data_IF_377168126811
#
_entry.id   IF_377168126811
#
_cell.length_a   1.000
_cell.length_b   1.000
_cell.length_c   1.000
_cell.angle_alpha   90.00
_cell.angle_beta   90.00
_cell.angle_gamma   90.00
#
_symmetry.space_group_name_H-M   'P 1'
#
loop_
_entity.id
_entity.type
_entity.pdbx_description
1 polymer ?
#
# COMPACT_ATOMS: atom_id res chain seq x y z
N UNK A 1 -64.68 -13.25 1.54
CA UNK A 1 -63.07 -13.69 2.00
C UNK A 1 -62.25 -13.67 1.00
N UNK A 2 -60.98 -12.35 0.78
CA UNK A 2 -59.96 -12.66 0.07
C UNK A 2 -58.92 -12.76 0.47
N UNK A 3 -58.41 -13.74 0.07
CA UNK A 3 -56.68 -14.35 1.20
C UNK A 3 -56.01 -13.30 0.29
N UNK A 4 -55.61 -12.49 0.91
CA UNK A 4 -54.14 -12.17 0.37
C UNK A 4 -52.87 -12.79 0.14
N UNK A 5 -52.42 -13.27 -0.66
CA UNK A 5 -51.47 -14.23 -0.72
C UNK A 5 -50.01 -12.85 -0.85
N UNK A 6 -49.20 -12.50 0.13
CA UNK A 6 -48.06 -11.78 0.35
C UNK A 6 -46.85 -12.74 -0.12
N UNK A 7 -46.12 -12.53 -1.31
CA UNK A 7 -45.34 -13.04 -1.68
C UNK A 7 -44.04 -12.30 -0.82
N UNK A 8 -43.48 -12.97 0.07
CA UNK A 8 -42.44 -12.96 0.97
C UNK A 8 -41.41 -13.42 -0.80
N UNK A 9 -40.80 -12.27 -0.87
CA UNK A 9 -39.40 -11.98 -1.62
C UNK A 9 -38.46 -12.50 -1.15
N UNK A 10 -37.61 -13.60 -0.60
CA UNK A 10 -36.39 -13.92 -0.08
C UNK A 10 -35.37 -13.39 -0.68
N UNK A 11 -35.02 -12.04 -0.98
CA UNK A 11 -33.30 -11.80 -1.94
C UNK A 11 -32.50 -12.38 -1.02
N UNK A 12 -32.10 -13.84 -2.00
CA UNK A 12 -30.89 -14.40 -1.96
C UNK A 12 -29.95 -13.37 -2.45
N UNK A 13 -29.25 -12.81 -1.25
CA UNK A 13 -28.28 -11.98 -1.34
C UNK A 13 -26.69 -13.50 -1.34
N UNK A 14 -26.77 -13.38 -2.59
CA UNK A 14 -25.64 -14.35 -3.52
C UNK A 14 -24.66 -13.24 -3.03
N UNK A 15 -23.46 -13.71 -1.89
CA UNK A 15 -22.38 -12.52 -1.61
C UNK A 15 -21.57 -13.59 -3.09
N UNK A 16 -21.80 -12.94 -3.64
CA UNK A 16 -20.34 -13.35 -5.06
C UNK A 16 -19.35 -12.54 -4.31
N UNK A 17 -18.54 -13.24 -3.94
CA UNK A 17 -17.02 -13.26 -3.34
C UNK A 17 -16.45 -13.52 -4.38
N UNK A 18 -15.72 -12.56 -4.75
CA UNK A 18 -14.89 -12.45 -6.28
C UNK A 18 -13.87 -13.27 -6.37
N UNK A 19 -13.63 -13.73 -6.74
CA UNK A 19 -12.70 -15.19 -7.18
C UNK A 19 -11.60 -14.25 -8.28
N UNK A 20 -10.79 -13.61 -7.37
CA UNK A 20 -9.87 -12.20 -8.29
C UNK A 20 -8.38 -13.41 -8.86
N UNK A 21 -7.96 -14.64 -8.52
CA UNK A 21 -6.87 -14.94 -9.27
C UNK A 21 -7.52 -16.02 -10.20
N UNK A 22 -6.74 -15.98 -11.21
CA UNK A 22 -6.57 -17.06 -12.36
C UNK A 22 -5.39 -17.99 -12.69
N UNK A 23 -5.08 -19.09 -11.89
CA UNK A 23 -4.29 -20.07 -12.39
C UNK A 23 -3.79 -20.37 -13.82
N UNK A 24 -2.16 -20.36 -13.93
CA UNK A 24 -1.44 -20.98 -14.77
C UNK A 24 -0.22 -21.39 -14.51
N UNK A 25 -0.54 -22.92 -14.21
CA UNK A 25 0.46 -23.81 -13.71
C UNK A 25 1.61 -23.64 -14.73
N UNK A 26 1.11 -23.88 -15.91
CA UNK A 26 2.35 -24.02 -16.76
C UNK A 26 3.13 -22.45 -17.67
N UNK A 27 2.26 -21.10 -17.33
CA UNK A 27 3.62 -20.24 -16.98
C UNK A 27 3.79 -19.92 -15.55
N UNK A 28 3.78 -20.68 -14.84
CA UNK A 28 4.33 -20.57 -13.37
C UNK A 28 5.50 -21.72 -13.37
N UNK A 29 5.31 -22.56 -13.77
CA UNK A 29 6.17 -24.04 -13.77
C UNK A 29 7.67 -23.34 -14.69
N UNK A 30 7.31 -22.71 -15.75
CA UNK A 30 8.65 -22.09 -16.54
C UNK A 30 9.16 -20.95 -15.79
N UNK A 31 8.92 -20.12 -15.07
CA UNK A 31 9.60 -19.06 -14.59
C UNK A 31 10.58 -19.34 -13.49
N UNK A 32 11.65 -18.48 -13.21
CA UNK A 32 12.67 -18.49 -12.80
C UNK A 32 12.36 -19.00 -11.25
N UNK A 33 12.89 -20.21 -10.76
CA UNK A 33 12.62 -20.71 -9.86
C UNK A 33 13.53 -19.79 -8.49
N UNK A 34 13.05 -19.48 -7.34
CA UNK A 34 13.75 -18.69 -5.97
C UNK A 34 14.95 -20.10 -5.64
N UNK A 35 16.38 -19.90 -6.26
CA UNK A 35 17.19 -20.62 -5.32
C UNK A 35 17.89 -20.34 -4.38
N UNK A 36 17.81 -20.66 -2.90
CA UNK A 36 18.60 -20.04 -1.78
C UNK A 36 19.78 -20.66 -1.64
N UNK A 37 20.57 -19.22 -2.20
CA UNK A 37 22.07 -19.70 -2.29
C UNK A 37 22.71 -20.90 -1.66
N UNK A 38 22.74 -22.14 -2.60
CA UNK A 38 22.72 -23.23 -1.84
C UNK A 38 24.51 -23.22 -1.51
N UNK A 39 25.47 -22.16 -1.81
CA UNK A 39 26.63 -21.59 -1.94
C UNK A 39 27.09 -21.62 -0.32
N UNK A 40 26.66 -20.86 0.28
CA UNK A 40 26.92 -20.57 1.86
C UNK A 40 26.47 -20.97 3.08
N UNK A 41 26.55 -21.96 3.31
CA UNK A 41 26.20 -22.66 5.15
C UNK A 41 24.88 -22.76 5.32
N UNK A 42 23.67 -22.71 4.57
CA UNK A 42 22.04 -23.01 4.61
C UNK A 42 21.99 -24.10 5.20
N UNK A 43 22.93 -25.15 4.87
CA UNK A 43 22.49 -26.41 5.82
C UNK A 43 22.59 -26.36 7.13
N UNK A 44 23.36 -25.61 7.96
CA UNK A 44 23.45 -25.25 9.33
C UNK A 44 22.30 -24.34 9.67
N UNK A 45 21.55 -23.41 8.96
CA UNK A 45 20.51 -22.06 9.63
C UNK A 45 19.47 -22.63 10.16
N UNK A 46 19.56 -22.60 11.75
CA UNK A 46 18.61 -22.38 12.70
C UNK A 46 17.99 -21.64 12.27
N UNK A 47 16.09 -21.87 11.49
CA UNK A 47 15.85 -20.67 11.36
C UNK A 47 15.01 -20.21 13.06
N UNK A 48 14.66 -18.86 13.57
CA UNK A 48 13.56 -18.44 14.34
C UNK A 48 12.64 -19.09 14.61
N UNK A 49 12.42 -19.88 15.68
CA UNK A 49 10.70 -20.17 15.49
C UNK A 49 9.23 -19.46 15.28
N UNK A 50 9.79 -17.83 15.36
CA UNK A 50 8.85 -16.84 14.79
C UNK A 50 9.72 -16.20 14.18
N UNK A 51 8.94 -15.05 13.11
CA UNK A 51 9.19 -14.46 12.53
C UNK A 51 8.05 -13.61 11.73
N UNK A 52 7.66 -12.10 12.04
CA UNK A 52 6.82 -11.14 11.24
C UNK A 52 7.28 -9.87 11.16
N UNK A 53 6.60 -9.30 9.77
CA UNK A 53 7.12 -7.94 8.95
C UNK A 53 5.71 -7.60 9.19
N UNK A 54 4.57 -7.93 10.27
CA UNK A 54 3.43 -6.92 9.92
C UNK A 54 4.05 -5.35 10.19
N UNK A 55 4.52 -5.35 11.56
CA UNK A 55 4.94 -3.70 11.56
C UNK A 55 4.85 -3.29 10.31
N UNK A 56 6.31 -3.61 9.42
CA UNK A 56 6.36 -3.32 7.73
C UNK A 56 5.31 -3.07 7.01
N UNK A 57 3.73 -4.03 7.28
CA UNK A 57 2.87 -3.97 6.08
C UNK A 57 2.03 -1.98 6.13
N UNK A 58 1.77 -2.16 5.14
CA UNK A 58 0.70 -0.96 4.88
C UNK A 58 -0.21 -1.20 5.65
N UNK A 59 -1.54 -0.19 6.00
CA UNK A 59 -2.39 -0.62 6.60
C UNK A 59 -3.51 -1.89 5.85
N UNK A 60 -4.39 -2.11 6.53
CA UNK A 60 -5.12 -3.22 5.77
C UNK A 60 -6.35 -2.42 5.26
N UNK A 61 -6.65 -2.39 3.95
CA UNK A 61 -7.93 -2.19 3.41
C UNK A 61 -8.90 -3.06 2.45
N UNK A 62 -9.71 -2.63 2.15
CA UNK A 62 -10.94 -3.56 1.45
C UNK A 62 -10.38 -3.16 0.07
N UNK A 63 -10.64 -4.72 -0.46
CA UNK A 63 -10.31 -4.57 -2.73
C UNK A 63 -12.31 -4.41 -2.51
N UNK A 64 -13.14 -4.58 -1.94
CA UNK A 64 -14.56 -4.83 -2.07
C UNK A 64 -15.31 -5.96 -2.68
N UNK A 65 -16.24 -5.77 -3.89
CA UNK A 65 -16.85 -6.58 -3.81
C UNK A 65 -16.37 -6.83 -5.88
N UNK A 66 -14.97 -6.40 -5.90
CA UNK A 66 -14.02 -6.87 -6.95
C UNK A 66 -12.96 -7.47 -6.75
N UNK A 67 -12.59 -8.39 -7.94
CA UNK A 67 -11.78 -9.55 -8.24
C UNK A 67 -10.43 -8.98 -8.45
N UNK A 68 -9.61 -8.22 -7.71
CA UNK A 68 -8.47 -7.27 -7.89
C UNK A 68 -7.42 -7.74 -6.72
N UNK A 69 -7.36 -9.03 -5.82
CA UNK A 69 -6.88 -9.41 -5.18
C UNK A 69 -5.43 -9.55 -5.16
N UNK A 70 -5.29 -9.86 -6.77
CA UNK A 70 -3.69 -10.00 -7.52
C UNK A 70 -3.05 -8.82 -7.71
N UNK A 71 -3.86 -7.36 -8.24
CA UNK A 71 -3.14 -6.25 -7.69
C UNK A 71 -3.12 -5.77 -6.15
N UNK A 72 -3.78 -5.55 -5.20
CA UNK A 72 -3.67 -5.75 -3.81
C UNK A 72 -2.30 -7.09 -3.15
N UNK A 73 -2.14 -8.35 -3.74
CA UNK A 73 -1.14 -8.87 -3.38
C UNK A 73 -0.22 -8.98 -3.39
N UNK A 74 0.00 -7.98 -4.75
CA UNK A 74 1.42 -8.30 -5.52
C UNK A 74 1.98 -6.39 -5.23
N UNK A 75 1.26 -5.63 -5.44
CA UNK A 75 1.75 -3.94 -5.30
C UNK A 75 1.12 -3.76 -4.32
N UNK A 76 -0.22 -3.68 -3.23
CA UNK A 76 -0.06 -3.22 -2.53
C UNK A 76 0.69 -3.63 -1.44
N UNK A 77 0.61 -5.30 -0.97
CA UNK A 77 1.08 -5.85 0.05
C UNK A 77 2.52 -6.32 -0.64
N UNK A 78 2.88 -6.63 -1.26
CA UNK A 78 4.28 -7.22 -1.16
C UNK A 78 4.92 -5.95 -1.45
N UNK A 79 4.75 -5.62 -2.75
CA UNK A 79 5.71 -4.77 -2.82
C UNK A 79 6.26 -3.53 -1.70
N UNK A 80 4.73 -3.01 -1.38
CA UNK A 80 4.95 -1.81 -0.49
C UNK A 80 5.48 -2.87 0.79
N UNK A 81 5.57 -3.64 1.55
CA UNK A 81 6.12 -4.28 2.55
C UNK A 81 7.59 -4.43 2.75
N UNK A 82 7.48 -4.95 1.08
CA UNK A 82 9.25 -5.31 0.73
C UNK A 82 10.39 -3.65 1.05
N UNK A 83 9.36 -2.82 0.01
CA UNK A 83 10.17 -1.27 0.34
C UNK A 83 10.25 -0.88 1.83
N UNK A 84 9.15 -1.14 2.96
CA UNK A 84 9.28 -0.52 3.66
C UNK A 84 10.39 -1.24 4.64
N UNK A 85 10.52 -2.66 4.62
CA UNK A 85 11.31 -3.68 5.36
C UNK A 85 12.97 -3.37 4.37
N UNK A 86 12.89 -2.75 3.18
CA UNK A 86 14.39 -2.02 2.89
C UNK A 86 15.26 -1.17 3.68
N UNK A 87 13.57 -0.10 3.64
CA UNK A 87 13.59 1.16 4.36
C UNK A 87 14.06 1.05 5.93
N UNK A 88 13.46 -0.01 6.66
CA UNK A 88 13.79 -0.12 7.94
C UNK A 88 12.01 0.71 8.73
N UNK A 89 11.01 0.95 7.78
CA UNK A 89 10.59 1.95 8.18
C UNK A 89 8.93 1.22 8.41
N UNK A 90 8.69 1.84 10.20
CA UNK A 90 7.94 0.87 10.62
C UNK A 90 6.41 1.68 11.11
N UNK A 91 6.55 3.39 11.17
CA UNK A 91 5.99 4.83 11.47
C UNK A 91 5.18 4.39 10.61
N UNK A 92 3.69 4.49 11.06
CA UNK A 92 2.56 3.95 10.14
C UNK A 92 1.87 5.20 8.93
N UNK A 93 2.38 6.42 9.63
CA UNK A 93 1.81 7.96 8.73
C UNK A 93 2.80 7.51 7.17
N UNK A 94 4.24 7.09 7.69
CA UNK A 94 5.39 7.05 6.72
C UNK A 94 5.47 6.16 5.80
N UNK A 95 4.56 4.81 6.12
CA UNK A 95 4.05 3.96 5.32
C UNK A 95 3.14 3.93 4.35
N UNK A 96 2.43 4.53 5.35
CA UNK A 96 0.86 5.10 4.21
C UNK A 96 1.45 5.78 2.85
N UNK A 97 2.14 6.99 3.18
CA UNK A 97 2.77 7.56 1.55
C UNK A 97 3.26 6.85 0.68
N UNK A 98 3.65 5.50 0.74
CA UNK A 98 4.34 4.81 -0.27
C UNK A 98 3.71 3.14 -0.47
N UNK A 99 2.70 3.37 -0.42
CA UNK A 99 1.25 2.45 -0.30
C UNK A 99 1.60 2.48 -2.02
N UNK A 100 1.85 1.37 -2.19
CA UNK A 100 1.40 1.17 -4.26
C UNK A 100 0.13 0.94 -4.43
N UNK A 101 -0.11 1.37 -5.63
CA UNK A 101 -1.77 1.49 -5.86
C UNK A 101 -1.76 0.10 -6.44
N UNK A 102 -2.93 -0.70 -6.07
CA UNK A 102 -3.70 -1.73 -6.44
C UNK A 102 -4.05 -1.76 -7.54
N UNK A 103 -4.68 -0.90 -7.99
CA UNK A 103 -5.35 -0.23 -9.11
C UNK A 103 -4.59 0.02 -10.55
N UNK A 104 -3.10 0.62 -9.93
CA UNK A 104 -2.45 0.49 -11.31
C UNK A 104 -1.97 -0.69 -12.09
N UNK A 105 -1.50 -1.96 -10.76
CA UNK A 105 -1.51 -3.21 -11.48
C UNK A 105 -2.60 -3.56 -12.01
N UNK A 106 -3.36 -3.70 -11.49
CA UNK A 106 -4.99 -4.48 -11.96
C UNK A 106 -4.86 -3.70 -13.62
N UNK A 107 -5.44 -3.27 -13.60
CA UNK A 107 -5.69 -2.28 -15.01
C UNK A 107 -5.05 -2.74 -16.05
N UNK A 108 -3.67 -2.87 -15.69
CA UNK A 108 -2.73 -3.35 -16.67
C UNK A 108 -2.80 -4.42 -17.27
N UNK A 109 -3.42 -5.22 -16.69
CA UNK A 109 -3.43 -6.99 -16.80
C UNK A 109 -4.73 -7.35 -16.83
N UNK A 110 -6.04 -6.59 -16.34
CA UNK A 110 -7.24 -6.85 -16.41
C UNK A 110 -7.75 -7.17 -18.11
N UNK A 111 -8.39 -8.07 -17.91
CA UNK A 111 -8.99 -8.82 -19.56
C UNK A 111 -10.10 -7.55 -20.28
N UNK A 112 -9.75 -7.05 -21.26
CA UNK A 112 -10.09 -6.21 -21.82
C UNK A 112 -11.81 -5.73 -21.58
N UNK A 113 -12.57 -6.27 -21.56
CA UNK A 113 -13.86 -7.01 -21.72
C UNK A 113 -14.14 -6.99 -20.38
N UNK A 114 -13.36 -6.85 -19.17
CA UNK A 114 -13.50 -6.72 -17.60
C UNK A 114 -13.98 -5.35 -17.16
N UNK A 115 -14.78 -4.61 -17.72
CA UNK A 115 -15.67 -3.53 -16.87
C UNK A 115 -16.01 -3.32 -15.95
N UNK A 116 -16.30 -4.63 -15.11
CA UNK A 116 -16.66 -4.51 -13.74
C UNK A 116 -15.54 -4.85 -12.94
N UNK A 117 -14.21 -5.57 -13.29
CA UNK A 117 -13.24 -5.86 -12.32
C UNK A 117 -13.76 -7.40 -11.53
N UNK A 118 -14.41 -7.84 -12.24
CA UNK A 118 -14.96 -9.40 -11.62
C UNK A 118 -14.56 -10.65 -12.13
N UNK A 119 -13.48 -10.45 -13.27
CA UNK A 119 -12.94 -11.71 -13.86
C UNK A 119 -11.88 -12.48 -13.09
N UNK A 120 -11.10 -11.59 -12.47
CA UNK A 120 -9.89 -12.20 -11.74
C UNK A 120 -8.36 -11.72 -13.11
N UNK A 121 -7.70 -12.05 -12.73
CA UNK A 121 -6.27 -12.04 -13.14
C UNK A 121 -5.08 -12.97 -13.16
N UNK A 122 -3.94 -13.21 -13.74
CA UNK A 122 -2.61 -13.96 -13.41
C UNK A 122 -2.05 -13.06 -12.61
N UNK A 123 -1.59 -13.66 -11.71
CA UNK A 123 -0.53 -13.08 -10.90
C UNK A 123 0.85 -12.71 -11.29
N UNK A 124 1.86 -14.02 -12.54
CA UNK A 124 2.42 -14.05 -13.37
C UNK A 124 2.72 -12.33 -13.97
N UNK A 125 1.28 -12.36 -14.32
CA UNK A 125 1.20 -10.74 -15.06
C UNK A 125 1.01 -9.79 -14.47
N UNK A 126 1.19 -9.84 -13.22
CA UNK A 126 0.77 -8.77 -12.10
C UNK A 126 2.93 -8.51 -12.06
N UNK A 127 3.44 -9.57 -11.36
CA UNK A 127 5.28 -9.80 -11.89
C UNK A 127 5.47 -9.07 -12.80
N UNK A 128 5.08 -9.02 -14.67
CA UNK A 128 5.99 -8.50 -15.37
C UNK A 128 5.53 -7.30 -15.54
N UNK A 129 3.96 -6.72 -14.46
CA UNK A 129 3.85 -5.44 -14.88
C UNK A 129 5.18 -4.69 -13.39
N UNK A 130 5.44 -5.26 -12.36
CA UNK A 130 6.07 -4.64 -11.45
C UNK A 130 7.34 -4.70 -12.36
N UNK A 131 8.04 -5.81 -12.89
CA UNK A 131 9.09 -5.97 -13.38
C UNK A 131 9.60 -4.43 -14.85
N UNK A 132 8.55 -4.35 -15.52
CA UNK A 132 8.63 -3.67 -17.02
C UNK A 132 8.24 -2.18 -16.42
N UNK A 133 7.26 -1.84 -15.66
CA UNK A 133 6.29 -0.56 -15.83
C UNK A 133 6.32 -0.17 -14.11
N UNK A 134 7.20 -0.94 -12.95
CA UNK A 134 6.77 -0.59 -11.67
C UNK A 134 5.19 -0.42 -11.51
N UNK A 135 5.15 -0.31 -10.18
CA UNK A 135 3.79 0.70 -9.39
C UNK A 135 3.73 1.98 -8.97
N UNK A 136 2.66 2.38 -9.55
CA UNK A 136 2.75 4.09 -8.50
C UNK A 136 2.57 4.33 -7.18
N UNK A 137 2.66 5.14 -6.46
CA UNK A 137 2.32 5.42 -5.06
C UNK A 137 0.49 5.35 -5.09
N UNK A 138 -0.14 5.16 -4.29
CA UNK A 138 -1.97 5.09 -4.55
C UNK A 138 -2.35 6.54 -3.81
N UNK A 139 -1.45 7.09 -3.20
CA UNK A 139 -1.74 8.99 -2.58
C UNK A 139 -1.65 9.40 -3.91
N UNK A 140 -1.02 9.46 -4.52
CA UNK A 140 -0.24 10.36 -5.99
C UNK A 140 -1.35 9.58 -7.26
N UNK A 141 -1.98 10.85 -7.92
CA UNK A 141 -2.72 11.11 -8.92
C UNK A 141 -1.68 10.65 -9.93
N UNK A 142 -2.87 10.54 -10.95
CA UNK A 142 -4.39 10.08 -10.91
C UNK A 142 -4.84 9.05 -10.43
N UNK A 143 -5.94 9.09 -9.55
CA UNK A 143 -6.61 8.12 -8.34
C UNK A 143 -7.28 7.18 -9.74
N UNK A 144 -6.75 6.02 -9.53
CA UNK A 144 -7.33 5.11 -10.67
C UNK A 144 -8.29 4.47 -9.51
N UNK A 145 -9.04 3.55 -10.58
CA UNK A 145 -10.32 2.70 -10.22
C UNK A 145 -9.33 1.71 -10.97
N UNK A 146 -9.88 0.26 -10.65
CA UNK A 146 -9.60 -0.84 -11.51
C UNK A 146 -10.07 -1.37 -12.98
N UNK A 147 -11.45 -0.20 -13.70
CA UNK A 147 -11.78 0.07 -14.73
C UNK A 147 -11.08 1.15 -15.26
N UNK A 148 -10.27 1.84 -14.95
CA UNK A 148 -9.43 2.76 -15.87
C UNK A 148 -8.91 2.51 -17.01
N UNK A 149 -9.33 3.24 -18.03
CA UNK A 149 -8.80 3.20 -19.61
C UNK A 149 -7.07 3.30 -19.30
N UNK A 150 -6.67 2.52 -20.39
CA UNK A 150 -5.15 2.03 -20.48
C UNK A 150 -4.43 3.13 -21.18
N UNK A 151 -5.00 4.82 -21.51
CA UNK A 151 -4.22 5.84 -21.58
C UNK A 151 -4.37 6.59 -20.13
N UNK A 152 -3.09 5.54 -19.56
CA UNK A 152 -2.49 6.37 -18.23
C UNK A 152 -1.49 7.10 -18.81
N UNK A 153 -2.18 8.85 -18.01
CA UNK A 153 -1.21 9.75 -18.31
C UNK A 153 0.51 8.93 -17.85
N UNK A 154 1.07 10.03 -19.08
CA UNK A 154 2.33 9.42 -18.89
C UNK A 154 3.09 10.11 -17.76
N UNK A 155 2.60 10.89 -16.98
CA UNK A 155 3.18 10.90 -15.82
C UNK A 155 2.83 9.83 -14.56
N UNK A 156 1.86 9.27 -14.85
CA UNK A 156 1.18 8.25 -14.12
C UNK A 156 2.69 6.55 -14.39
N UNK A 157 3.05 6.62 -15.54
CA UNK A 157 3.61 5.57 -16.00
C UNK A 157 5.28 6.20 -15.96
N UNK A 158 5.74 7.58 -15.56
CA UNK A 158 6.67 7.87 -15.44
C UNK A 158 7.39 7.44 -13.70
N UNK A 159 5.82 7.37 -12.95
CA UNK A 159 6.01 7.31 -11.17
C UNK A 159 6.70 6.42 -10.94
N UNK A 160 5.54 5.52 -11.53
CA UNK A 160 5.59 4.10 -11.61
C UNK A 160 6.80 3.22 -11.66
N UNK A 161 7.21 3.82 -13.33
CA UNK A 161 8.47 3.04 -13.47
C UNK A 161 9.98 3.57 -12.48
N UNK A 162 9.54 4.41 -11.25
CA UNK A 162 10.91 4.94 -9.93
C UNK A 162 10.76 3.59 -9.40
N UNK A 163 9.39 2.97 -9.17
CA UNK A 163 9.43 1.71 -8.12
C UNK A 163 9.31 0.11 -9.07
N UNK A 164 9.92 0.22 -10.11
CA UNK A 164 9.98 -0.98 -10.89
C UNK A 164 10.78 -2.12 -10.10
N UNK A 165 10.93 -3.41 -10.32
CA UNK A 165 11.58 -4.20 -9.67
C UNK A 165 12.80 -4.66 -10.30
N UNK A 166 13.47 -5.67 -9.93
CA UNK A 166 14.82 -5.48 -10.38
C UNK A 166 14.40 -7.30 -11.08
N UNK A 167 13.90 -8.03 -10.50
CA UNK A 167 13.77 -9.44 -10.63
C UNK A 167 12.51 -9.97 -9.90
N UNK A 168 11.67 -11.08 -10.23
CA UNK A 168 11.08 -11.63 -9.55
C UNK A 168 11.19 -13.07 -9.11
N UNK A 169 10.96 -13.73 -8.59
CA UNK A 169 11.25 -15.76 -9.06
C UNK A 169 10.05 -16.03 -7.79
N UNK A 170 9.62 -17.64 -8.46
CA UNK A 170 8.93 -18.87 -7.92
C UNK A 170 9.35 -19.16 -6.63
N UNK A 171 8.59 -19.99 -6.02
CA UNK A 171 8.83 -20.67 -4.48
C UNK A 171 8.07 -22.13 -5.11
N UNK A 172 8.34 -22.79 -5.71
CA UNK A 172 8.08 -23.73 -6.53
C UNK A 172 8.77 -24.95 -5.99
N UNK A 173 9.12 -25.34 -5.15
CA UNK A 173 10.17 -26.69 -4.36
C UNK A 173 8.46 -27.61 -3.62
N UNK A 174 8.07 -27.91 -4.20
CA UNK A 174 7.00 -28.67 -3.78
C UNK A 174 7.54 -29.84 -2.58
N UNK A 175 8.58 -29.99 -2.62
CA UNK A 175 9.25 -31.34 -2.02
C UNK A 175 9.19 -30.49 -0.25
N UNK A 176 10.19 -29.82 -0.13
CA UNK A 176 10.17 -28.66 1.21
C UNK A 176 9.13 -26.88 1.22
N UNK A 177 8.25 -27.75 0.55
CA UNK A 177 7.20 -25.81 1.06
C UNK A 177 7.45 -25.01 2.46
N UNK A 178 7.11 -25.83 3.03
CA UNK A 178 7.33 -24.75 4.59
C UNK A 178 8.70 -24.04 4.64
N UNK A 179 9.57 -24.98 4.78
CA UNK A 179 11.08 -24.53 4.53
C UNK A 179 11.18 -23.28 3.45
N UNK A 180 11.25 -23.75 2.31
CA UNK A 180 11.20 -22.60 1.29
C UNK A 180 10.28 -21.43 1.95
N UNK A 181 9.30 -21.36 2.01
CA UNK A 181 8.86 -20.31 2.55
C UNK A 181 9.25 -19.22 3.68
N UNK A 182 9.77 -20.40 4.82
CA UNK A 182 10.16 -19.37 6.14
C UNK A 182 11.89 -19.40 5.25
N UNK A 183 12.66 -19.55 4.53
CA UNK A 183 14.26 -19.26 4.72
C UNK A 183 13.89 -17.99 3.58
N UNK A 184 12.76 -17.87 2.70
CA UNK A 184 12.37 -16.73 1.85
C UNK A 184 12.03 -15.49 2.70
N UNK A 185 11.60 -16.04 4.08
CA UNK A 185 10.75 -15.01 4.90
C UNK A 185 11.71 -14.46 6.21
N UNK A 186 13.31 -15.14 5.95
CA UNK A 186 14.14 -15.36 6.76
C UNK A 186 14.88 -14.18 6.09
N UNK A 187 15.31 -14.17 4.72
CA UNK A 187 16.00 -13.65 3.64
C UNK A 187 15.40 -12.13 3.66
N UNK A 188 14.28 -11.63 4.75
CA UNK A 188 13.65 -9.87 4.18
C UNK A 188 12.93 -10.12 3.36
N UNK A 189 12.30 -11.28 2.84
CA UNK A 189 11.08 -11.67 1.62
C UNK A 189 10.05 -11.97 1.57
N UNK A 190 9.20 -11.11 1.59
CA UNK A 190 7.82 -11.08 1.77
C UNK A 190 7.10 -11.88 0.92
N UNK A 191 5.93 -12.67 0.69
CA UNK A 191 5.79 -13.67 -0.31
C UNK A 191 4.17 -13.40 -0.75
N UNK A 192 4.37 -12.83 -2.25
CA UNK A 192 2.71 -12.84 -2.73
C UNK A 192 2.29 -14.42 -3.09
N UNK A 193 1.25 -14.93 -2.90
CA UNK A 193 1.11 -15.90 -2.71
C UNK A 193 -0.76 -16.18 -3.24
N UNK A 194 -0.74 -17.19 -4.58
CA UNK A 194 -2.60 -17.65 -5.00
C UNK A 194 -2.39 -18.88 -4.25
N UNK A 195 -3.95 -18.55 -3.71
CA UNK A 195 -4.49 -20.03 -3.36
C UNK A 195 -5.97 -20.26 -3.79
N UNK A 196 -6.12 -21.58 -3.77
CA UNK A 196 -7.11 -21.90 -3.38
C UNK A 196 -8.25 -21.71 -2.35
N UNK A 197 -9.41 -21.53 -2.37
CA UNK A 197 -9.96 -20.98 -1.26
C UNK A 197 -11.89 -21.50 -1.20
N UNK A 198 -11.62 -21.74 0.43
CA UNK A 198 -12.95 -22.58 0.33
C UNK A 198 -14.55 -21.32 0.25
N UNK A 199 -15.21 -21.44 0.50
CA UNK A 199 -16.67 -20.94 0.67
C UNK A 199 -16.47 -20.24 2.16
N UNK A 200 -15.61 -21.55 3.15
CA UNK A 200 -15.77 -20.64 4.47
C UNK A 200 -14.42 -19.74 4.76
N UNK A 201 -13.62 -19.69 3.73
CA UNK A 201 -12.44 -18.66 3.80
C UNK A 201 -13.13 -17.61 3.21
N UNK A 202 -13.65 -17.44 2.25
CA UNK A 202 -14.38 -16.74 1.88
C UNK A 202 -15.59 -15.63 2.30
N UNK A 203 -16.71 -15.90 2.95
CA UNK A 203 -17.18 -15.68 4.27
C UNK A 203 -17.00 -15.34 5.19
N UNK A 204 -15.75 -15.87 5.92
CA UNK A 204 -15.54 -15.42 6.77
C UNK A 204 -15.79 -16.22 7.99
N UNK A 205 -16.54 -17.76 7.61
CA UNK A 205 -17.76 -18.66 8.13
C UNK A 205 -16.44 -19.57 8.90
N UNK A 206 -15.16 -19.66 8.20
CA UNK A 206 -14.31 -20.79 8.96
C UNK A 206 -13.30 -20.21 9.52
N UNK A 207 -13.43 -18.76 9.90
CA UNK A 207 -12.60 -17.87 10.56
C UNK A 207 -12.49 -18.34 12.25
N UNK A 208 -11.36 -18.70 13.00
CA UNK A 208 -11.66 -18.79 14.65
C UNK A 208 -10.93 -17.75 14.96
N UNK A 209 -11.38 -17.35 16.35
CA UNK A 209 -10.62 -16.17 17.35
C UNK A 209 -8.75 -16.10 16.81
N UNK A 210 -8.63 -15.01 16.93
CA UNK A 210 -7.44 -14.73 16.60
C UNK A 210 -7.13 -14.87 14.55
N UNK A 211 -8.14 -15.25 14.18
CA UNK A 211 -7.59 -15.15 12.79
C UNK A 211 -7.55 -16.26 11.78
N UNK A 212 -7.25 -17.43 12.81
CA UNK A 212 -6.72 -18.84 12.03
C UNK A 212 -7.92 -19.26 11.30
N UNK A 213 -7.65 -20.08 9.66
CA UNK A 213 -8.60 -20.46 9.26
C UNK A 213 -8.58 -21.78 9.31
N UNK A 214 -9.65 -22.03 8.97
CA UNK A 214 -9.62 -23.70 9.83
C UNK A 214 -10.44 -24.07 8.51
N UNK A 215 -10.68 -24.88 7.32
CA UNK A 215 -11.56 -25.23 6.41
C UNK A 215 -11.96 -26.85 7.22
N UNK A 216 -13.47 -27.40 6.58
CA UNK A 216 -13.65 -28.27 7.01
C UNK A 216 -12.60 -29.39 6.16
N UNK A 217 -12.57 -31.03 6.28
CA UNK A 217 -12.06 -31.64 5.16
C UNK A 217 -12.70 -31.82 3.70
N UNK A 218 -13.72 -31.86 4.01
CA UNK A 218 -14.81 -32.18 2.94
C UNK A 218 -15.22 -30.85 2.16
N UNK A 219 -14.72 -29.65 2.62
CA UNK A 219 -15.16 -28.44 2.24
C UNK A 219 -15.09 -28.11 0.49
N UNK A 220 -15.57 -27.70 -0.26
CA UNK A 220 -15.09 -27.38 -1.72
C UNK A 220 -14.31 -26.36 -2.01
N UNK A 221 -13.63 -26.05 -3.26
CA UNK A 221 -13.14 -25.34 -3.52
C UNK A 221 -14.22 -24.02 -4.18
N UNK A 222 -14.24 -23.10 -3.32
CA UNK A 222 -14.85 -22.07 -4.56
C UNK A 222 -14.59 -20.99 -5.62
N UNK A 223 -12.86 -20.40 -5.20
CA UNK A 223 -11.97 -20.59 -6.15
C UNK A 223 -10.91 -20.26 -5.76
N UNK A 224 -10.02 -19.03 -6.34
CA UNK A 224 -8.89 -18.49 -6.08
C UNK A 224 -8.62 -17.30 -5.30
N UNK A 225 -7.87 -17.02 -4.50
CA UNK A 225 -7.84 -15.98 -3.70
C UNK A 225 -6.14 -15.33 -3.76
N UNK A 226 -5.79 -14.31 -3.88
CA UNK A 226 -4.07 -13.93 -3.54
C UNK A 226 -4.28 -13.01 -2.88
N UNK A 227 -3.37 -13.15 -1.45
CA UNK A 227 -2.76 -12.41 -0.28
C UNK A 227 -1.04 -12.69 -0.50
N UNK A 228 -0.54 -12.19 0.83
CA UNK A 228 0.65 -11.86 1.14
C UNK A 228 1.51 -12.49 2.18
N UNK A 229 2.06 -13.23 2.41
CA UNK A 229 2.65 -14.30 3.55
C UNK A 229 3.86 -13.16 4.17
N UNK A 230 3.42 -12.64 5.62
CA UNK A 230 4.36 -11.71 6.04
C UNK A 230 5.27 -12.21 7.10
N UNK A 231 4.72 -13.40 7.52
CA UNK A 231 5.52 -14.08 8.81
C UNK A 231 5.12 -15.68 8.98
N UNK A 232 5.45 -15.89 10.18
CA UNK A 232 5.03 -17.12 10.76
C UNK A 232 5.79 -17.57 12.37
N UNK A 233 5.27 -18.79 12.60
CA UNK A 233 5.01 -19.31 14.21
C UNK A 233 5.04 -20.46 14.40
N UNK A 234 5.92 -21.11 14.20
CA UNK A 234 5.94 -22.75 14.76
C UNK A 234 5.28 -23.59 15.66
N UNK A 235 5.15 -22.67 16.51
CA UNK A 235 4.04 -22.52 17.96
C UNK A 235 2.26 -22.15 17.70
N UNK A 236 2.36 -21.11 16.98
CA UNK A 236 1.03 -20.42 16.98
C UNK A 236 0.15 -21.64 15.76
N UNK A 237 -0.98 -22.26 16.61
CA UNK A 237 -1.97 -23.33 16.10
C UNK A 237 -0.99 -24.49 15.33
N UNK A 238 -0.15 -24.72 15.68
CA UNK A 238 1.04 -26.04 15.34
C UNK A 238 1.54 -25.99 13.91
N UNK A 239 1.88 -24.79 14.38
CA UNK A 239 3.14 -24.08 12.79
C UNK A 239 1.75 -22.99 11.40
N UNK A 240 1.96 -22.34 11.81
CA UNK A 240 1.43 -21.81 10.93
C UNK A 240 2.07 -20.45 10.04
N UNK A 241 1.58 -19.92 9.25
CA UNK A 241 2.08 -18.33 8.12
C UNK A 241 0.96 -17.37 8.72
N UNK A 242 1.49 -16.44 8.69
CA UNK A 242 0.99 -14.77 8.86
C UNK A 242 0.55 -14.61 7.49
N UNK A 243 -0.68 -14.33 6.84
CA UNK A 243 -0.99 -13.19 5.56
C UNK A 243 -1.55 -12.07 6.00
N UNK A 244 -1.27 -11.36 5.10
CA UNK A 244 -2.35 -9.95 5.13
C UNK A 244 -3.16 -10.11 3.75
N UNK A 245 -4.08 -9.73 4.14
CA UNK A 245 -5.55 -9.77 3.42
C UNK A 245 -5.96 -9.00 2.75
N UNK A 246 -7.27 -8.26 1.77
CA UNK A 246 -7.25 -7.80 1.59
C UNK A 246 -8.96 -7.67 1.47
N UNK A 247 -9.44 -7.67 2.61
CA UNK A 247 -11.01 -7.93 3.03
C UNK A 247 -11.39 -7.00 4.45
N UNK A 248 -10.58 -6.27 4.12
CA UNK A 248 -10.72 -5.13 5.61
C UNK A 248 -10.24 -5.40 6.95
N UNK A 249 -10.53 -5.01 7.84
CA UNK A 249 -9.63 -5.28 9.42
C UNK A 249 -10.32 -5.86 10.19
N UNK A 250 -12.26 -6.28 9.83
CA UNK A 250 -13.18 -6.98 9.84
C UNK A 250 -12.79 -7.71 10.07
N UNK A 251 -12.43 -8.50 8.82
CA UNK A 251 -12.11 -9.86 8.59
C UNK A 251 -10.54 -10.87 9.14
N UNK A 252 -10.86 -11.67 9.84
CA UNK A 252 -9.66 -12.05 10.65
C UNK A 252 -9.15 -11.86 11.79
N UNK A 253 -7.28 -11.21 12.09
CA UNK A 253 -7.00 -10.71 12.96
C UNK A 253 -6.41 -9.32 12.72
N UNK A 254 -7.56 -8.36 12.48
CA UNK A 254 -7.03 -7.30 11.66
C UNK A 254 -6.46 -6.84 10.55
N UNK A 255 -7.30 -7.96 9.54
CA UNK A 255 -6.89 -8.26 8.32
C UNK A 255 -5.95 -9.18 8.08
N UNK A 256 -5.65 -9.83 9.21
CA UNK A 256 -4.42 -10.80 8.62
C UNK A 256 -5.01 -12.12 9.08
N UNK A 257 -4.47 -12.99 8.30
CA UNK A 257 -4.82 -14.66 8.53
C UNK A 257 -3.95 -15.59 8.50
N UNK A 258 -4.13 -16.21 9.60
CA UNK A 258 -2.82 -17.67 10.43
C UNK A 258 -3.82 -18.52 9.42
N UNK A 259 -2.63 -19.54 8.59
CA UNK A 259 -2.89 -20.37 7.70
C UNK A 259 -1.99 -21.43 8.36
N UNK A 260 -2.12 -22.15 8.22
CA UNK A 260 -1.91 -23.60 8.92
C UNK A 260 -0.77 -24.61 8.06
N UNK A 261 0.80 -24.78 8.27
CA UNK A 261 1.49 -25.57 6.96
C UNK A 261 0.61 -26.20 6.75
N UNK A 262 0.01 -26.97 7.04
CA UNK A 262 -0.78 -28.25 6.02
C UNK A 262 -1.59 -27.84 5.09
N UNK A 263 -2.45 -26.54 5.85
CA UNK A 263 -3.42 -26.14 4.48
C UNK A 263 -2.49 -25.08 3.89
N UNK A 264 -1.70 -24.29 4.26
CA UNK A 264 -0.88 -23.78 2.80
C UNK A 264 -0.18 -25.05 2.19
N UNK A 265 0.18 -26.11 2.56
CA UNK A 265 0.42 -26.95 1.44
C UNK A 265 -0.32 -27.45 0.57
N UNK A 266 -1.99 -27.77 1.27
CA UNK A 266 -3.16 -28.18 0.35
C UNK A 266 -3.44 -27.33 -0.55
N UNK A 267 -3.33 -26.02 -0.33
CA UNK A 267 -4.26 -24.97 -0.99
C UNK A 267 -3.33 -23.80 -1.80
N UNK A 268 -2.55 -23.63 -1.23
CA UNK A 268 -1.05 -23.11 -2.31
C UNK A 268 -0.85 -23.52 -3.39
N UNK A 269 -0.79 -22.30 -4.82
CA UNK A 269 -1.14 -22.68 -6.53
C UNK A 269 0.56 -22.55 -6.54
N UNK A 270 0.68 -21.34 -6.16
CA UNK A 270 2.04 -20.50 -6.74
C UNK A 270 1.75 -18.98 -5.38
N UNK A 271 3.58 -18.96 -5.69
CA UNK A 271 3.61 -17.66 -4.69
C UNK A 271 5.03 -17.08 -5.15
N UNK A 272 5.34 -16.26 -5.18
CA UNK A 272 6.53 -15.20 -5.75
C UNK A 272 6.85 -14.40 -4.78
N UNK A 273 8.04 -13.99 -4.57
CA UNK A 273 9.29 -12.95 -4.39
C UNK A 273 9.58 -12.24 -5.03
N UNK A 274 9.91 -10.75 -4.84
CA UNK A 274 10.65 -10.01 -5.63
C UNK A 274 11.94 -9.29 -5.14
N UNK A 275 12.86 -8.81 -6.43
CA UNK A 275 14.07 -8.04 -5.64
C UNK A 275 13.98 -7.16 -6.28
N UNK A 276 13.92 -5.88 -5.17
CA UNK A 276 13.69 -4.36 -5.71
C UNK A 276 15.18 -3.45 -6.40
N UNK A 277 14.71 -3.24 -7.31
CA UNK A 277 15.92 -2.43 -7.83
C UNK A 277 16.70 -1.25 -6.62
N UNK A 278 17.89 -1.84 -6.29
CA UNK A 278 18.19 -1.23 -4.95
C UNK A 278 18.96 0.32 -5.58
N UNK A 279 19.58 -0.12 -6.80
CA UNK A 279 19.93 1.71 -7.34
C UNK A 279 18.94 2.97 -7.33
N UNK A 280 17.38 2.32 -7.43
CA UNK A 280 16.50 2.75 -7.47
C UNK A 280 16.39 3.56 -5.90
N UNK A 281 16.41 2.41 -4.94
CA UNK A 281 16.11 2.68 -3.58
C UNK A 281 17.44 2.82 -3.15
N UNK A 282 18.68 2.23 -3.63
CA UNK A 282 19.91 2.81 -2.87
C UNK A 282 20.55 4.05 -2.44
N UNK A 283 21.35 3.65 -1.35
CA UNK A 283 22.03 4.93 -0.58
C UNK A 283 22.63 5.67 -1.87
N UNK A 284 21.92 6.88 -2.24
CA UNK A 284 22.91 7.63 -3.31
C UNK A 284 22.97 8.50 -1.78
N UNK A 285 24.73 8.78 -1.50
CA UNK A 285 25.35 9.91 -1.28
C UNK A 285 24.31 11.13 -0.79
N UNK A 286 23.91 11.04 0.25
CA UNK A 286 23.57 12.20 0.82
C UNK A 286 21.73 12.28 0.90
N UNK A 287 20.71 12.97 1.35
CA UNK A 287 19.85 13.57 2.13
C UNK A 287 18.56 12.86 0.66
N UNK A 288 18.77 12.61 -0.05
CA UNK A 288 18.50 11.74 -1.58
C UNK A 288 18.10 10.17 -1.08
N UNK A 289 17.02 10.14 -0.42
CA UNK A 289 16.83 8.20 -0.43
C UNK A 289 15.97 7.58 -1.64
N UNK A 290 15.64 8.64 -2.42
CA UNK A 290 14.87 7.41 -3.37
C UNK A 290 15.00 8.78 -4.55
N UNK A 291 15.10 8.47 -6.00
CA UNK A 291 15.34 9.32 -6.74
C UNK A 291 16.77 10.59 -7.17
N UNK A 292 16.76 11.09 -7.83
CA UNK A 292 17.67 12.52 -8.26
C UNK A 292 17.92 13.07 -7.42
N UNK A 293 16.52 13.53 -6.75
CA UNK A 293 15.83 14.78 -5.93
C UNK A 293 15.73 16.20 -6.79
N UNK A 294 16.54 16.23 -8.09
CA UNK A 294 16.26 17.60 -8.92
C UNK A 294 15.01 17.52 -9.79
N UNK A 295 14.54 16.51 -10.41
CA UNK A 295 13.23 16.44 -11.12
C UNK A 295 12.95 15.19 -10.89
N UNK A 296 11.40 15.13 -11.58
CA UNK A 296 10.31 13.87 -11.19
C UNK A 296 10.39 13.88 -9.88
N UNK A 297 9.39 12.63 -9.62
CA UNK A 297 9.43 12.16 -8.21
C UNK A 297 10.39 11.63 -7.40
N UNK A 298 10.84 12.15 -5.95
CA UNK A 298 11.85 11.71 -5.19
C UNK A 298 11.64 11.43 -3.70
N UNK A 299 12.54 11.12 -3.25
CA UNK A 299 12.41 10.70 -1.56
C UNK A 299 13.62 12.21 -1.03
N UNK A 300 13.36 13.31 0.03
CA UNK A 300 14.87 13.96 0.81
C UNK A 300 14.26 13.91 2.18
N UNK A 301 15.51 13.09 2.67
CA UNK A 301 15.42 13.34 4.07
C UNK A 301 16.15 14.49 4.87
N UNK A 302 16.00 15.27 4.98
CA UNK A 302 15.95 16.46 6.12
C UNK A 302 16.77 16.34 6.88
N UNK A 303 18.46 17.47 7.67
CA UNK A 303 19.20 17.06 8.70
C UNK A 303 18.04 16.86 9.94
N UNK A 304 17.01 17.09 10.20
CA UNK A 304 16.03 17.74 11.20
C UNK A 304 15.47 15.99 11.10
N UNK A 305 15.73 15.04 10.48
CA UNK A 305 14.68 13.89 10.61
C UNK A 305 13.76 13.93 9.71
N UNK A 306 12.82 15.43 9.31
CA UNK A 306 11.58 15.25 8.20
C UNK A 306 11.61 15.08 7.03
N UNK A 307 10.59 14.66 6.46
CA UNK A 307 10.71 13.77 4.90
C UNK A 307 10.01 14.44 4.02
N UNK A 308 10.06 15.34 2.82
CA UNK A 308 9.67 14.96 1.82
C UNK A 308 9.32 13.76 0.70
N UNK A 309 8.89 13.78 0.30
CA UNK A 309 8.51 12.44 -0.40
C UNK A 309 7.32 12.98 -2.13
N UNK A 310 8.10 13.27 -3.17
CA UNK A 310 6.92 13.95 -3.91
C UNK A 310 7.57 14.38 -5.26
N UNK A 311 7.46 15.43 -6.10
CA UNK A 311 7.50 15.84 -7.19
C UNK A 311 8.74 16.98 -7.05
N UNK A 312 9.66 16.96 -8.01
CA UNK A 312 10.76 17.99 -7.89
C UNK A 312 10.83 18.90 -9.06
N UNK A 313 11.41 19.92 -9.17
CA UNK A 313 11.94 20.84 -10.38
C UNK A 313 13.27 21.37 -10.15
N UNK A 314 14.25 21.24 -11.02
CA UNK A 314 15.24 21.97 -10.80
C UNK A 314 15.80 21.88 -9.07
N UNK A 315 15.57 20.56 -8.46
CA UNK A 315 16.04 20.72 -7.16
C UNK A 315 14.99 20.79 -5.84
N UNK A 316 13.42 21.81 -6.24
CA UNK A 316 13.01 21.92 -5.42
C UNK A 316 11.49 21.06 -5.63
N UNK A 317 10.90 20.79 -4.04
CA UNK A 317 9.95 20.62 -3.96
C UNK A 317 8.65 21.01 -4.86
N UNK A 318 8.50 20.52 -6.16
CA UNK A 318 6.86 21.44 -7.10
C UNK A 318 5.87 20.06 -7.53
N UNK A 319 5.47 20.57 -7.64
CA UNK A 319 3.66 19.36 -7.84
C UNK A 319 3.37 18.44 -6.54
N UNK A 320 2.81 17.53 -7.00
CA UNK A 320 2.29 17.05 -5.45
C UNK A 320 3.11 16.27 -4.96
N UNK A 321 2.69 15.89 -3.83
CA UNK A 321 3.95 15.65 -2.42
C UNK A 321 3.66 15.18 -1.25
N UNK A 322 4.17 14.54 0.11
CA UNK A 322 4.21 14.91 1.15
C UNK A 322 5.25 15.68 1.79
N UNK A 323 4.95 16.17 2.68
CA UNK A 323 5.77 16.79 3.42
C UNK A 323 5.49 15.88 5.51
N UNK A 324 6.35 15.08 5.72
CA UNK A 324 6.56 14.48 6.94
C UNK A 324 6.95 15.46 7.96
N UNK A 325 6.60 15.67 9.18
CA UNK A 325 6.96 16.13 9.89
C UNK A 325 7.57 15.33 11.48
N UNK A 326 8.22 15.41 12.13
CA UNK A 326 9.08 14.68 13.39
C UNK A 326 8.11 14.36 14.02
N UNK A 327 7.32 15.04 14.22
CA UNK A 327 6.13 14.66 15.25
C UNK A 327 4.81 14.23 14.62
N UNK A 328 5.53 13.73 13.46
CA UNK A 328 4.16 12.60 13.23
C UNK A 328 2.98 13.37 11.90
N UNK A 329 3.03 14.35 12.34
CA UNK A 329 1.93 15.29 11.78
C UNK A 329 2.46 14.94 10.08
N UNK A 330 1.68 15.72 9.09
CA UNK A 330 1.79 15.81 7.78
C UNK A 330 1.30 16.32 7.21
N UNK A 331 1.92 16.77 5.89
CA UNK A 331 0.87 17.71 5.04
C UNK A 331 0.83 17.15 3.73
N UNK A 332 -0.33 16.41 2.77
CA UNK A 332 -0.11 16.43 1.44
C UNK A 332 -0.98 17.35 0.72
N UNK A 333 -0.02 17.52 -0.30
CA UNK A 333 -1.25 18.30 -1.57
C UNK A 333 0.20 19.24 -2.32
N UNK A 334 -0.18 20.15 -3.11
CA UNK A 334 0.57 20.81 -4.16
C UNK A 334 1.65 21.28 -3.42
N UNK A 335 2.85 21.69 -4.09
CA UNK A 335 3.94 22.52 -3.79
C UNK A 335 4.39 23.12 -5.39
N UNK A 336 4.94 24.16 -5.01
CA UNK A 336 5.54 25.27 -6.32
C UNK A 336 7.16 25.87 -5.48
N UNK A 337 7.88 25.51 -6.47
CA UNK A 337 9.18 26.24 -6.01
C UNK A 337 9.90 26.01 -4.50
N UNK A 338 9.43 25.00 -3.95
CA UNK A 338 9.71 24.20 -2.86
C UNK A 338 8.93 25.14 -1.32
N UNK A 339 7.92 25.30 -1.70
CA UNK A 339 6.61 26.06 -1.08
C UNK A 339 5.75 25.12 -1.34
N UNK A 340 4.88 24.76 -0.27
CA UNK A 340 2.69 24.40 0.10
C UNK A 340 2.51 25.90 -0.93
N UNK A 341 2.08 25.06 -1.73
CA UNK A 341 1.19 25.97 -2.49
C UNK A 341 -0.13 25.45 -3.13
N UNK A 342 -1.40 26.27 -3.42
CA UNK A 342 -2.84 25.48 -3.65
C UNK A 342 -3.58 24.32 -2.26
N UNK A 343 -3.85 23.28 -2.81
CA UNK A 343 -4.73 22.81 -2.23
C UNK A 343 -3.87 21.73 -1.26
N UNK A 344 -4.67 21.35 -0.49
CA UNK A 344 -3.75 19.93 0.26
C UNK A 344 -4.63 19.65 1.78
N UNK A 345 -3.95 18.57 2.50
CA UNK A 345 -4.60 18.28 3.38
C UNK A 345 -3.36 18.28 4.52
N UNK A 346 -3.31 18.88 5.89
CA UNK A 346 -2.65 18.81 6.81
C UNK A 346 -3.11 18.02 8.13
N UNK A 347 -2.95 16.72 8.79
CA UNK A 347 -2.95 15.69 9.42
C UNK A 347 -1.85 16.80 10.77
N UNK A 348 -2.56 17.10 11.96
CA UNK A 348 -2.10 17.53 13.28
C UNK A 348 -2.24 15.98 14.09
N UNK A 349 -1.06 15.81 14.17
CA UNK A 349 -0.77 14.39 15.22
C UNK A 349 -1.26 14.60 16.55
N UNK A 350 -1.20 15.66 17.24
CA UNK A 350 -1.46 16.17 18.77
C UNK A 350 -3.13 16.21 18.80
N UNK A 351 -3.92 16.51 17.85
CA UNK A 351 -5.18 16.53 17.84
C UNK A 351 -6.28 15.23 17.43
N UNK A 352 -5.32 14.65 16.61
CA UNK A 352 -5.70 14.08 15.59
C UNK A 352 -6.43 13.90 14.37
N UNK A 353 -6.89 15.51 14.05
CA UNK A 353 -7.27 16.15 13.10
C UNK A 353 -6.75 16.73 11.79
N UNK A 354 -7.62 16.26 11.20
CA UNK A 354 -7.22 16.58 9.41
C UNK A 354 -7.67 18.02 9.14
N UNK A 355 -6.90 18.53 8.47
CA UNK A 355 -7.73 20.20 8.10
C UNK A 355 -7.17 20.15 6.38
N UNK A 356 -8.50 20.60 5.62
CA UNK A 356 -8.68 20.89 4.65
C UNK A 356 -7.81 22.25 4.61
N UNK A 357 -6.21 22.50 3.75
CA UNK A 357 -6.14 23.70 3.42
C UNK A 357 -5.60 24.00 2.07
N UNK A 358 -5.64 25.24 1.87
CA UNK A 358 -5.09 26.29 0.98
C UNK A 358 -3.61 27.03 0.94
N UNK A 359 -2.83 27.14 0.58
CA UNK A 359 -1.82 27.71 0.17
C UNK A 359 -0.94 28.65 -0.55
N UNK A 360 -0.62 30.04 -0.23
CA UNK A 360 0.08 30.30 -1.48
C UNK A 360 1.14 30.85 -1.26
N UNK A 361 2.01 29.95 -1.96
CA UNK A 361 3.62 30.30 -1.47
C UNK A 361 4.36 29.93 0.15
N UNK A 362 3.51 28.75 0.50
CA UNK A 362 4.10 29.12 2.18
C UNK A 362 3.28 29.34 2.62
N UNK A 363 2.61 30.30 2.84
CA UNK A 363 1.02 31.29 3.36
C UNK A 363 -0.01 30.60 3.73
N UNK A 364 -0.82 30.28 4.82
CA UNK A 364 -2.04 29.67 4.68
C UNK A 364 -3.14 30.64 4.55
N UNK A 365 -3.62 30.19 3.27
CA UNK A 365 -4.76 31.39 2.69
C UNK A 365 -6.39 30.68 3.73
N UNK A 366 -6.52 29.90 3.98
CA UNK A 366 -7.79 28.95 4.38
C UNK A 366 -7.21 27.77 5.62
N UNK A 367 -8.06 27.21 5.92
CA UNK A 367 -7.97 25.79 6.58
C UNK A 367 -9.20 25.67 7.45
N UNK A 368 -9.93 24.86 6.87
CA UNK A 368 -11.17 23.81 7.80
C UNK A 368 -10.86 22.49 7.73
N UNK A 369 -11.61 22.68 9.18
CA UNK A 369 -11.74 21.27 9.76
C UNK A 369 -12.24 20.16 8.94
N UNK A 370 -11.81 18.87 8.99
CA UNK A 370 -12.40 18.10 8.02
C UNK A 370 -13.85 17.58 8.46
N UNK A 371 -14.93 17.47 8.22
CA UNK A 371 -16.17 17.29 8.85
C UNK A 371 -17.24 15.59 8.08
N UNK A 372 -16.15 15.90 7.02
CA UNK A 372 -17.02 14.71 5.53
C UNK A 372 -18.04 16.19 4.61
N UNK A 373 -18.29 15.33 3.41
CA UNK A 373 -18.53 16.51 2.42
C UNK A 373 -19.47 16.75 1.76
N UNK A 374 -19.88 17.83 1.07
CA UNK A 374 -20.45 17.85 -0.54
C UNK A 374 -19.95 19.20 -0.93
N UNK A 375 -19.52 19.11 -1.98
CA UNK A 375 -18.27 20.33 -2.40
C UNK A 375 -17.89 19.67 -4.14
N UNK A 376 -17.23 20.61 -4.70
CA UNK A 376 -16.11 20.38 -5.86
C UNK A 376 -15.43 19.10 -6.29
N UNK A 377 -15.33 18.60 -7.52
CA UNK A 377 -14.82 17.46 -7.82
C UNK A 377 -13.19 17.68 -6.87
N UNK A 378 -12.87 18.23 -6.44
CA UNK A 378 -11.39 18.44 -6.03
C UNK A 378 -11.82 17.98 -4.36
N UNK A 379 -12.55 18.56 -3.76
CA UNK A 379 -13.21 17.99 -2.48
C UNK A 379 -13.46 16.54 -2.56
N UNK A 380 -14.08 16.05 -3.53
CA UNK A 380 -14.30 14.69 -3.53
C UNK A 380 -13.25 13.73 -3.75
N UNK A 381 -11.90 14.34 -4.46
CA UNK A 381 -10.53 13.98 -4.22
C UNK A 381 -9.93 13.72 -2.82
N UNK A 382 -10.05 14.80 -2.21
CA UNK A 382 -9.84 14.87 -0.64
C UNK A 382 -10.30 14.32 0.08
N UNK A 383 -11.13 14.07 0.01
CA UNK A 383 -12.01 13.16 0.88
C UNK A 383 -11.82 11.59 0.49
N UNK A 384 -11.78 11.12 -0.50
CA UNK A 384 -11.35 9.99 -0.69
C UNK A 384 -10.17 10.03 -0.31
N UNK A 385 -9.00 10.59 -0.52
CA UNK A 385 -7.98 10.63 0.51
C UNK A 385 -7.79 10.60 2.27
N UNK A 386 -8.96 11.62 2.33
CA UNK A 386 -8.81 11.08 4.29
C UNK A 386 -9.40 9.82 4.45
N UNK A 387 -10.44 9.70 3.54
CA UNK A 387 -11.09 8.62 4.05
C UNK A 387 -10.28 7.00 4.31
N UNK A 388 -9.74 6.86 3.12
CA UNK A 388 -8.04 5.79 2.99
C UNK A 388 -7.35 6.37 4.32
N UNK A 389 -6.66 7.62 4.58
CA UNK A 389 -6.07 7.71 5.23
C UNK A 389 -6.75 7.65 6.97
N UNK A 390 -7.99 7.77 7.42
CA UNK A 390 -9.13 7.06 8.53
C UNK A 390 -8.89 5.99 8.19
N UNK A 391 -9.52 4.77 8.06
CA UNK A 391 -9.61 3.77 7.56
C UNK A 391 -8.20 2.97 7.73
N UNK A 392 -7.57 3.85 7.54
CA UNK A 392 -5.89 2.75 7.76
C UNK A 392 -5.24 2.85 9.36
N UNK A 393 -6.03 3.50 10.30
CA UNK A 393 -5.86 4.21 11.76
C UNK A 393 -6.50 2.50 12.19
N UNK A 394 -5.21 1.83 12.70
CA UNK A 394 -5.47 0.35 13.24
C UNK A 394 -6.01 1.15 14.81
N UNK A 395 -7.06 0.21 14.80
CA UNK A 395 -8.40 -0.04 16.22
C UNK A 395 -9.17 1.28 16.46
N UNK A 396 -9.48 2.09 15.44
CA UNK A 396 -10.78 3.25 15.14
C UNK A 396 -11.52 2.74 13.72
N UNK A 397 -11.96 1.20 13.96
CA UNK A 397 -12.74 1.01 12.99
C UNK A 397 -14.19 2.58 14.21
N UNK A 398 -14.20 3.36 13.87
CA UNK A 398 -15.07 4.18 14.19
C UNK A 398 -16.75 3.16 13.23
N UNK A 399 -17.12 2.58 13.83
CA UNK A 399 -18.66 2.22 13.29
C UNK A 399 -19.63 3.80 13.05
N UNK A 400 -19.91 4.21 12.31
CA UNK A 400 -20.17 5.69 12.27
C UNK A 400 -21.73 5.86 12.16
N UNK A 401 -22.30 4.32 12.92
CA UNK A 401 -23.82 3.57 12.97
C UNK A 401 -23.59 4.10 14.82
N UNK A 402 -22.82 3.84 15.29
CA UNK A 402 -22.09 3.32 16.93
C UNK A 402 -23.01 4.62 18.00
N UNK A 403 -23.37 4.13 18.79
CA UNK A 403 -24.41 5.47 19.63
C UNK A 403 -22.87 6.67 19.90
N UNK A 404 -21.82 5.50 20.56
CA UNK A 404 -20.63 6.46 20.62
C UNK A 404 -20.18 7.39 20.16
N UNK A 405 -20.13 7.11 18.72
CA UNK A 405 -19.76 8.34 17.58
C UNK A 405 -20.99 8.81 17.55
N UNK A 406 -22.18 8.48 17.85
CA UNK A 406 -23.43 10.12 17.48
C UNK A 406 -23.04 10.32 18.90
N UNK A 407 -23.35 9.79 19.77
CA UNK A 407 -22.78 10.63 21.38
C UNK A 407 -21.72 11.77 20.92
N UNK A 408 -20.72 11.36 20.44
CA UNK A 408 -19.39 12.13 20.03
C UNK A 408 -19.58 12.71 19.12
N UNK A 409 -20.73 13.10 18.16
CA UNK A 409 -20.74 14.15 17.18
C UNK A 409 -22.23 15.13 18.37
N UNK A 410 -22.45 14.87 19.06
CA UNK A 410 -23.69 15.60 19.59
C UNK A 410 -22.57 16.25 20.71
N UNK A 411 -22.28 16.03 21.51
CA UNK A 411 -21.11 16.29 22.49
C UNK A 411 -19.95 17.59 22.18
N UNK A 412 -19.49 17.12 20.89
CA UNK A 412 -19.09 17.83 19.79
C UNK A 412 -19.60 19.42 19.25
N UNK A 413 -20.61 18.93 19.07
CA UNK A 413 -20.87 20.73 18.90
C UNK A 413 -20.56 21.46 19.69
N UNK A 414 -19.98 22.82 19.17
CA UNK A 414 -20.03 23.57 20.44
C UNK A 414 -21.43 24.22 20.52
N UNK A 415 -21.53 24.33 22.11
CA UNK A 415 -22.03 25.55 22.55
C UNK A 415 -21.87 27.14 22.49
N UNK A 416 -22.85 27.46 21.05
CA UNK A 416 -23.17 28.82 21.01
C UNK A 416 -21.77 29.92 20.94
N UNK A 417 -20.97 29.09 20.92
CA UNK A 417 -19.46 30.69 20.13
C UNK A 417 -18.80 29.87 19.11
N UNK A 418 -18.33 31.20 17.99
CA UNK A 418 -17.42 30.41 17.14
C UNK A 418 -16.21 30.34 17.68
N UNK A 419 -15.62 28.72 18.10
CA UNK A 419 -14.42 28.97 18.59
C UNK A 419 -13.36 29.35 17.52
N UNK A 420 -13.11 30.48 17.61
CA UNK A 420 -11.61 31.14 17.34
C UNK A 420 -10.76 30.08 16.49
N UNK A 421 -11.33 29.93 14.59
CA UNK A 421 -10.45 29.70 13.64
C UNK A 421 -9.11 30.49 13.93
N UNK A 422 -9.18 31.52 14.62
CA UNK A 422 -7.97 32.75 14.66
C UNK A 422 -6.92 31.82 15.34
N UNK A 423 -7.07 31.16 16.76
CA UNK A 423 -6.41 30.42 17.30
C UNK A 423 -5.67 28.86 16.69
N UNK A 424 -6.53 28.51 16.21
CA UNK A 424 -5.74 27.52 15.48
C UNK A 424 -5.20 27.71 13.98
N UNK A 425 -5.35 28.91 13.33
CA UNK A 425 -4.42 29.58 12.63
C UNK A 425 -3.62 29.94 13.25
N UNK A 426 -3.19 30.61 14.27
CA UNK A 426 -1.87 31.11 14.60
C UNK A 426 -1.26 29.66 15.22
N UNK A 427 -1.81 28.67 15.33
CA UNK A 427 -0.83 27.03 15.82
C UNK A 427 -0.51 26.67 14.85
N UNK A 428 -1.09 26.95 13.59
CA UNK A 428 -0.39 26.19 12.24
C UNK A 428 0.30 27.05 11.14
N UNK A 429 0.31 28.77 11.84
CA UNK A 429 1.29 29.49 11.88
C UNK A 429 2.44 29.61 12.73
N UNK A 430 2.40 29.30 14.04
CA UNK A 430 3.59 29.13 14.75
C UNK A 430 4.85 27.86 14.59
N UNK A 431 3.65 26.80 13.78
CA UNK A 431 4.29 25.35 13.10
C UNK A 431 4.82 25.63 11.69
N UNK A 432 4.85 26.88 11.04
CA UNK A 432 5.24 26.99 9.83
C UNK A 432 6.69 27.89 10.36
N UNK A 433 6.18 28.71 11.20
CA UNK A 433 7.77 29.42 11.62
C UNK A 433 8.87 29.16 12.37
N UNK A 434 8.53 27.59 13.12
CA UNK A 434 9.31 26.48 13.63
C UNK A 434 9.89 25.78 12.40
N UNK A 435 9.29 25.72 11.28
CA UNK A 435 9.62 25.00 10.51
C UNK A 435 10.79 25.41 9.50
N UNK A 436 11.79 24.77 9.58
CA UNK A 436 13.05 25.53 8.68
C UNK A 436 12.59 24.49 7.27
N UNK A 437 11.56 25.97 6.52
CA UNK A 437 11.31 25.74 4.97
C UNK A 437 12.24 26.06 4.45
N UNK A 438 13.31 25.51 4.68
CA UNK A 438 14.29 26.10 3.23
C UNK A 438 14.71 24.57 3.32
N UNK A 439 14.21 23.89 1.95
CA UNK A 439 14.92 23.34 1.16
C UNK A 439 16.57 24.22 1.10
N UNK A 440 17.57 23.57 1.39
CA UNK A 440 18.74 24.49 1.08
C UNK A 440 18.66 25.13 -0.64
N UNK A 441 18.58 26.81 -0.06
CA UNK A 441 18.40 27.35 -1.11
C UNK A 441 19.22 27.15 -2.68
N UNK A 442 20.35 26.22 -2.84
CA UNK A 442 20.87 26.37 -3.96
C UNK A 442 20.44 24.64 -4.45
N UNK A 443 20.02 24.13 -5.29
CA UNK A 443 19.31 23.44 -6.36
C UNK A 443 20.75 22.38 -6.15
N UNK A 444 20.07 21.03 -6.13
CA UNK A 444 20.94 19.76 -6.00
C UNK A 444 21.86 20.22 -7.37
N UNK A 445 22.94 20.13 -7.50
CA UNK A 445 23.94 20.25 -8.66
C UNK A 445 23.67 18.97 -9.13
N UNK A 446 23.72 18.95 -10.37
CA UNK A 446 23.84 18.11 -11.33
C UNK A 446 24.92 17.79 -11.58
N UNK A 447 25.03 16.24 -11.46
CA UNK A 447 26.83 16.06 -11.70
C UNK A 447 26.82 15.76 -13.42
N UNK A 448 27.86 16.87 -14.07
CA UNK A 448 28.07 16.70 -15.01
C UNK A 448 29.06 15.50 -15.76
N UNK A 449 29.09 14.81 -16.14
CA UNK A 449 29.34 13.37 -16.70
C UNK A 449 30.00 13.94 -17.60
N UNK A 450 31.66 14.31 -17.34
CA UNK A 450 32.85 14.89 -18.16
C UNK A 450 32.87 13.37 -18.87
N UNK A 451 32.49 13.30 -19.94
CA UNK A 451 33.07 12.36 -21.43
C UNK A 451 34.29 12.89 -21.65
N UNK A 452 35.53 11.92 -21.13
CA UNK A 452 36.76 11.90 -21.44
C UNK A 452 37.18 11.12 -22.98
N UNK A 453 36.86 12.19 -23.81
CA UNK A 453 37.26 11.81 -24.92
C UNK A 453 38.79 11.48 -25.01
N UNK A 454 38.98 10.14 -25.05
CA UNK A 454 41.02 10.09 -25.75
C UNK A 454 40.98 10.16 -27.07
N UNK A 455 41.90 10.92 -27.35
CA UNK A 455 42.32 11.17 -28.40
C UNK A 455 43.15 10.26 -28.29
N UNK A 456 43.61 8.93 -29.35
CA UNK A 456 44.62 8.72 -29.46
C UNK A 456 45.37 9.58 -30.66
N UNK A 457 46.39 10.03 -30.24
CA UNK A 457 47.85 10.19 -31.01
C UNK A 457 48.57 9.21 -31.72
N UNK A 458 48.33 8.90 -33.32
CA UNK A 458 49.40 7.79 -33.68
C UNK A 458 51.13 8.98 -33.23
N UNK A 459 52.05 7.85 -33.75
CA UNK A 459 53.55 8.43 -33.45
C UNK A 459 53.64 7.34 -32.93
#
# INVERSE_FOLDING_TARGET
MKTKFTLIFTLVIQSLFSQGIIFNAEKYDNLPAYEPQKSQGFANTVLPSRLSYRSYCPAVLSQGQVSTCVGWATSYALLSTQQNILMGETSFYRKQVRVMDPNFVYALIRNYNDGWCQKGTFMGDAMDVLLNNGSKPLLTPPWLSCNSTYEFDKFAIAIASIYSINHYYTLNDKSDLTNTLKYALYNKQPIAVGMNVTKSFATGSGMQYGGKWSPSAYEQIEGGHAMCIVGYDDTKYGGSFELMNSYGTEFGDNGFVWISYADMKKYMQEAYIIELNTDTYGYRKGNCSLGDCYDYYSRYKYSNGEVYEGEFSKGYRNGWGMYSYNDNSFYIGNFSNGYMHGWGIYYNSTTGYYYKTNYNYGTLQSSQYYQGFSGTEEDKKLDGLIEVLQNSIPGKSIDMNSDAYQDFIETSKPEGEPIKAEAKKEEIKSEQKSNPSIIPSEPVKSRDKKQKNSKKKKG
#
